data_IF_487040309520
#
_entry.id   IF_487040309520
#
_cell.length_a   1.000
_cell.length_b   1.000
_cell.length_c   1.000
_cell.angle_alpha   90.00
_cell.angle_beta   90.00
_cell.angle_gamma   90.00
#
_symmetry.space_group_name_H-M   'P 1'
#
loop_
_entity.id
_entity.type
_entity.pdbx_description
1 polymer ?
#
# COMPACT_ATOMS: atom_id res chain seq x y z
N UNK A 1 23.60 -22.64 -19.33
CA UNK A 1 23.42 -23.12 -20.88
C UNK A 1 24.71 -22.21 -21.05
N UNK A 2 25.30 -23.83 -22.23
CA UNK A 2 26.51 -23.15 -22.68
C UNK A 2 26.59 -22.28 -24.04
N UNK A 3 27.45 -21.69 -24.23
CA UNK A 3 27.83 -20.59 -25.30
C UNK A 3 26.91 -21.33 -27.02
N UNK A 4 26.97 -22.81 -27.48
CA UNK A 4 26.38 -23.55 -28.26
C UNK A 4 25.01 -23.39 -28.32
N UNK A 5 24.19 -23.64 -26.97
CA UNK A 5 22.94 -24.02 -26.87
C UNK A 5 22.42 -22.76 -27.13
N UNK A 6 22.78 -21.85 -26.11
CA UNK A 6 22.40 -20.41 -26.59
C UNK A 6 22.19 -19.74 -28.02
N UNK A 7 23.19 -20.02 -28.68
CA UNK A 7 22.82 -19.89 -30.22
C UNK A 7 21.48 -20.81 -30.84
N UNK A 8 21.32 -22.05 -30.40
CA UNK A 8 20.37 -22.76 -30.93
C UNK A 8 19.26 -22.00 -30.99
N UNK A 9 18.82 -22.06 -29.11
CA UNK A 9 17.89 -21.29 -28.28
C UNK A 9 17.74 -19.79 -28.91
N UNK A 10 18.57 -19.19 -29.70
CA UNK A 10 18.22 -17.70 -30.44
C UNK A 10 17.75 -18.06 -31.68
N UNK A 11 17.91 -19.10 -32.30
CA UNK A 11 16.94 -19.60 -33.72
C UNK A 11 15.81 -19.83 -33.56
N UNK A 12 15.40 -20.73 -32.37
CA UNK A 12 13.84 -21.15 -32.11
C UNK A 12 12.75 -20.20 -31.96
N UNK A 13 11.95 -20.53 -32.77
CA UNK A 13 10.85 -19.64 -32.44
C UNK A 13 10.17 -19.29 -30.99
N UNK A 14 10.27 -19.95 -30.19
CA UNK A 14 9.61 -19.87 -29.00
C UNK A 14 10.60 -19.17 -27.66
N UNK A 15 12.39 -19.17 -28.22
CA UNK A 15 12.64 -18.60 -27.25
C UNK A 15 13.50 -17.41 -28.19
N UNK A 16 13.41 -17.43 -29.15
CA UNK A 16 14.14 -16.06 -29.86
C UNK A 16 13.87 -14.96 -29.34
N UNK A 17 13.06 -14.53 -28.77
CA UNK A 17 12.26 -13.07 -27.98
C UNK A 17 12.92 -13.22 -26.67
N UNK A 18 13.52 -14.00 -26.10
CA UNK A 18 13.19 -14.65 -25.13
C UNK A 18 15.04 -14.02 -24.38
N UNK A 19 15.02 -13.10 -23.03
CA UNK A 19 16.40 -12.52 -22.93
C UNK A 19 16.53 -13.73 -21.66
N UNK A 20 18.07 -14.71 -22.17
CA UNK A 20 18.44 -15.58 -21.06
C UNK A 20 19.50 -14.65 -20.15
N UNK A 21 19.23 -14.98 -18.85
CA UNK A 21 19.95 -14.31 -17.79
C UNK A 21 20.63 -15.74 -16.28
N UNK A 22 21.60 -15.08 -16.58
CA UNK A 22 22.58 -16.42 -15.50
C UNK A 22 22.04 -16.09 -14.07
N UNK A 23 21.96 -17.34 -13.36
CA UNK A 23 21.82 -17.47 -12.12
C UNK A 23 22.67 -16.48 -10.95
N UNK A 24 23.60 -16.41 -11.89
CA UNK A 24 24.66 -15.22 -10.93
C UNK A 24 24.25 -13.77 -11.45
N UNK A 25 23.76 -13.27 -12.16
CA UNK A 25 23.43 -12.08 -12.43
C UNK A 25 22.02 -11.57 -11.84
N UNK A 26 21.09 -12.35 -11.68
CA UNK A 26 20.35 -12.10 -11.04
C UNK A 26 20.27 -11.63 -9.48
N UNK A 27 21.28 -11.70 -8.39
CA UNK A 27 21.17 -10.39 -7.48
C UNK A 27 21.86 -8.68 -8.12
N UNK A 28 22.53 -8.89 -8.88
CA UNK A 28 23.21 -7.76 -9.26
C UNK A 28 22.39 -6.92 -10.01
N UNK A 29 21.11 -7.00 -10.64
CA UNK A 29 20.22 -6.72 -11.65
C UNK A 29 18.97 -7.10 -11.43
N UNK A 30 17.76 -6.77 -10.36
CA UNK A 30 16.91 -7.84 -10.71
C UNK A 30 15.98 -6.41 -10.85
N UNK A 31 16.17 -5.52 -11.47
CA UNK A 31 14.99 -4.63 -12.47
C UNK A 31 15.55 -5.27 -13.72
N UNK A 32 16.43 -5.96 -14.07
CA UNK A 32 16.43 -6.22 -15.64
C UNK A 32 15.57 -7.61 -15.64
N UNK A 33 16.08 -8.21 -14.25
CA UNK A 33 15.44 -9.46 -14.83
C UNK A 33 13.68 -9.62 -14.53
N UNK A 34 12.97 -8.81 -13.89
CA UNK A 34 12.03 -8.01 -14.04
C UNK A 34 11.39 -7.49 -15.62
N UNK A 35 12.12 -7.51 -16.30
CA UNK A 35 11.58 -7.22 -17.74
C UNK A 35 11.07 -8.47 -18.22
N UNK A 36 10.58 -9.74 -17.76
CA UNK A 36 9.57 -10.40 -17.93
C UNK A 36 8.51 -9.72 -18.80
N UNK A 37 8.42 -9.95 -19.98
CA UNK A 37 7.04 -9.36 -21.05
C UNK A 37 7.06 -7.86 -20.91
N UNK A 38 7.54 -7.40 -22.04
CA UNK A 38 6.96 -6.60 -23.04
C UNK A 38 5.56 -6.79 -23.28
N UNK A 39 4.83 -6.08 -22.63
CA UNK A 39 3.09 -5.54 -22.57
C UNK A 39 2.41 -6.09 -21.12
N UNK A 40 1.27 -5.39 -20.41
CA UNK A 40 0.62 -5.86 -19.77
C UNK A 40 -0.14 -6.74 -20.57
N UNK A 41 -0.14 -8.04 -19.94
CA UNK A 41 -1.35 -8.69 -21.28
C UNK A 41 -2.19 -9.27 -19.67
N UNK A 42 -3.82 -9.73 -20.42
CA UNK A 42 -4.57 -9.63 -19.90
C UNK A 42 -5.00 -11.05 -19.20
N UNK A 43 -5.38 -11.02 -17.71
CA UNK A 43 -5.46 -12.35 -17.28
C UNK A 43 -6.63 -13.49 -17.69
N UNK A 44 -7.43 -12.99 -18.21
CA UNK A 44 -8.59 -13.99 -18.78
C UNK A 44 -8.46 -13.98 -20.22
N UNK A 45 -7.38 -13.60 -20.88
CA UNK A 45 -6.80 -14.18 -22.41
C UNK A 45 -5.41 -14.06 -22.28
N UNK A 46 -4.68 -15.62 -22.28
CA UNK A 46 -3.33 -15.08 -22.20
C UNK A 46 -2.86 -14.47 -23.81
N UNK A 47 -1.70 -13.83 -23.37
CA UNK A 47 -1.16 -13.47 -24.74
C UNK A 47 -1.63 -12.06 -25.26
N UNK A 48 -2.86 -11.67 -25.18
CA UNK A 48 -3.58 -10.44 -25.15
C UNK A 48 -3.21 -9.13 -24.74
N UNK A 49 -2.64 -8.52 -25.31
CA UNK A 49 -2.35 -7.03 -24.76
C UNK A 49 -3.61 -6.09 -24.14
N UNK A 50 -3.36 -5.54 -22.88
CA UNK A 50 -4.11 -4.30 -22.49
C UNK A 50 -4.13 -3.33 -23.54
N UNK A 51 -4.92 -2.64 -24.08
CA UNK A 51 -5.03 -1.69 -24.68
C UNK A 51 -6.75 -1.11 -24.20
N UNK A 52 -7.00 -1.04 -23.69
CA UNK A 52 -7.99 -0.31 -23.47
C UNK A 52 -8.37 0.44 -22.00
N UNK A 53 -8.98 1.25 -21.56
CA UNK A 53 -9.50 1.80 -20.74
C UNK A 53 -11.10 2.05 -20.90
N UNK A 54 -11.78 1.10 -19.70
CA UNK A 54 -13.35 1.30 -19.38
C UNK A 54 -13.47 2.33 -18.28
N UNK A 55 -14.05 3.63 -18.16
CA UNK A 55 -14.36 4.31 -17.11
C UNK A 55 -15.10 3.78 -16.16
N UNK A 56 -16.19 3.66 -16.85
CA UNK A 56 -17.65 2.76 -16.51
C UNK A 56 -17.21 2.08 -15.23
N UNK A 57 -16.40 0.94 -15.31
CA UNK A 57 -16.10 0.29 -14.44
C UNK A 57 -14.49 0.19 -13.66
N UNK A 58 -13.67 1.34 -14.49
CA UNK A 58 -12.44 2.15 -13.77
C UNK A 58 -11.59 0.69 -14.12
N UNK A 59 -11.58 -0.04 -14.93
CA UNK A 59 -10.73 -1.17 -15.44
C UNK A 59 -9.74 -0.99 -16.89
N UNK A 60 -8.81 -1.65 -16.67
CA UNK A 60 -8.07 -1.78 -17.94
C UNK A 60 -8.26 -3.35 -18.65
N UNK A 61 -8.57 -3.16 -20.11
CA UNK A 61 -8.73 -4.40 -20.55
C UNK A 61 -8.31 -4.42 -22.24
N UNK A 62 -8.21 -6.20 -22.75
CA UNK A 62 -7.92 -6.24 -24.02
C UNK A 62 -8.52 -6.20 -24.86
N UNK A 63 -8.81 -5.90 -25.79
CA UNK A 63 -9.22 -6.39 -27.31
C UNK A 63 -10.47 -6.84 -26.89
N UNK A 64 -9.81 -8.02 -26.61
CA UNK A 64 -11.26 -9.27 -26.50
C UNK A 64 -11.91 -9.24 -25.62
N UNK A 65 -11.40 -8.54 -23.80
CA UNK A 65 -12.14 -8.28 -23.23
C UNK A 65 -13.55 -7.16 -23.23
N UNK A 66 -12.99 -5.83 -24.45
CA UNK A 66 -13.64 -4.94 -24.47
C UNK A 66 -15.10 -5.31 -25.49
N UNK A 67 -14.96 -6.38 -26.39
CA UNK A 67 -15.39 -6.76 -27.13
C UNK A 67 -16.74 -7.71 -26.69
N UNK A 68 -16.22 -8.39 -25.32
CA UNK A 68 -16.94 -9.39 -24.42
C UNK A 68 -18.12 -9.04 -23.62
N UNK A 69 -17.73 -8.01 -22.94
CA UNK A 69 -17.99 -7.68 -21.44
C UNK A 69 -17.72 -6.16 -21.42
N UNK A 70 -17.15 -5.23 -22.58
CA UNK A 70 -17.46 -4.40 -22.23
C UNK A 70 -17.60 -3.30 -23.45
N UNK A 71 -18.46 -3.69 -24.72
CA UNK A 71 -19.05 -3.55 -25.99
C UNK A 71 -20.18 -2.43 -25.60
N UNK A 72 -20.75 -2.83 -24.73
CA UNK A 72 -21.98 -2.14 -23.87
C UNK A 72 -21.58 -0.56 -23.34
N UNK A 73 -20.53 -0.70 -22.69
CA UNK A 73 -20.09 0.44 -21.86
C UNK A 73 -19.48 1.52 -23.73
N UNK A 74 -20.39 3.27 -23.39
CA UNK A 74 -20.16 3.88 -23.91
C UNK A 74 -19.21 4.63 -23.64
N UNK A 75 -18.25 4.27 -22.43
CA UNK A 75 -17.16 5.33 -22.13
C UNK A 75 -16.08 4.48 -22.15
N UNK A 76 -15.51 3.66 -23.34
CA UNK A 76 -14.18 2.78 -23.38
C UNK A 76 -13.16 4.03 -24.81
N UNK A 77 -11.91 3.36 -23.77
CA UNK A 77 -11.10 4.77 -24.53
C UNK A 77 -9.34 3.84 -24.52
N UNK A 78 -8.66 4.33 -25.94
CA UNK A 78 -7.44 3.36 -25.77
C UNK A 78 -6.94 4.19 -24.71
N UNK A 79 -6.35 3.11 -23.73
CA UNK A 79 -5.15 3.59 -22.50
C UNK A 79 -3.92 4.41 -22.90
N UNK A 80 -3.70 4.29 -24.14
CA UNK A 80 -2.66 5.48 -24.07
C UNK A 80 -2.70 6.72 -24.59
N UNK A 81 -4.26 6.36 -25.07
CA UNK A 81 -4.64 8.57 -24.74
C UNK A 81 -4.60 8.46 -23.71
N UNK A 82 -5.69 8.10 -22.79
CA UNK A 82 -5.92 8.11 -21.45
C UNK A 82 -4.69 8.53 -20.25
N UNK A 83 -3.52 7.71 -20.88
CA UNK A 83 -2.34 7.62 -19.73
C UNK A 83 -2.03 8.99 -19.34
N UNK A 84 -1.31 9.75 -20.18
CA UNK A 84 -1.06 11.64 -19.61
C UNK A 84 -2.05 11.80 -18.39
N UNK A 85 -3.43 11.74 -18.66
CA UNK A 85 -4.31 12.41 -17.91
C UNK A 85 -4.51 11.38 -16.87
N UNK A 86 -4.59 9.93 -16.97
CA UNK A 86 -4.37 9.18 -15.38
C UNK A 86 -3.20 9.77 -14.41
N UNK A 87 -2.01 9.50 -15.12
CA UNK A 87 -0.86 10.15 -14.59
C UNK A 87 -0.92 11.89 -13.96
N UNK A 88 -1.40 12.66 -14.76
CA UNK A 88 -2.02 13.51 -13.79
C UNK A 88 -2.38 13.67 -12.87
N UNK A 89 -3.81 12.62 -12.69
CA UNK A 89 -4.21 12.95 -11.44
C UNK A 89 -3.81 12.01 -10.34
N UNK A 90 -2.62 11.09 -10.66
CA UNK A 90 -1.80 10.26 -9.25
C UNK A 90 -0.53 11.01 -9.85
N UNK A 91 -0.19 12.66 -9.12
CA UNK A 91 0.60 12.71 -8.55
C UNK A 91 1.54 12.50 -7.83
N UNK A 92 2.91 11.44 -7.79
CA UNK A 92 2.91 11.35 -7.10
C UNK A 92 3.74 11.90 -5.45
N UNK A 93 3.34 13.16 -5.73
CA UNK A 93 4.01 14.36 -4.70
C UNK A 93 2.32 14.44 -3.77
N UNK A 94 1.23 14.06 -4.10
CA UNK A 94 -0.06 14.12 -3.14
C UNK A 94 -0.13 13.11 -2.61
N UNK A 95 0.88 11.98 -2.92
CA UNK A 95 0.43 10.85 -2.04
C UNK A 95 1.51 10.62 -1.07
N UNK A 96 2.29 11.13 -1.47
CA UNK A 96 3.77 12.16 -0.73
C UNK A 96 3.70 12.86 0.75
N UNK A 97 2.66 13.64 0.05
CA UNK A 97 2.49 14.52 1.33
C UNK A 97 1.01 14.37 2.03
N UNK A 98 0.26 13.30 1.60
CA UNK A 98 -0.87 13.05 2.58
C UNK A 98 -0.17 12.10 3.38
N UNK A 99 1.05 10.85 2.85
CA UNK A 99 1.61 10.18 4.40
C UNK A 99 2.46 10.84 5.12
N UNK A 100 2.84 11.93 4.71
CA UNK A 100 3.68 12.83 5.78
C UNK A 100 2.91 13.24 6.47
N UNK A 101 1.60 13.96 6.01
CA UNK A 101 0.52 14.97 7.16
C UNK A 101 -0.23 13.83 8.17
N UNK A 102 -0.41 12.42 7.50
CA UNK A 102 -0.49 11.33 8.44
C UNK A 102 0.41 11.05 9.14
N UNK A 103 1.61 10.75 8.88
CA UNK A 103 2.76 10.63 9.96
C UNK A 103 2.48 11.76 10.84
N UNK A 104 2.64 12.80 10.67
CA UNK A 104 2.99 14.31 11.51
C UNK A 104 1.62 13.88 12.54
N UNK A 105 0.30 13.86 12.24
CA UNK A 105 -0.81 13.60 12.84
C UNK A 105 -0.61 12.11 13.51
N UNK A 106 -0.24 11.70 13.35
CA UNK A 106 -0.09 9.99 14.44
C UNK A 106 0.88 10.41 15.59
N UNK A 107 2.13 11.13 15.27
CA UNK A 107 3.30 11.64 16.05
C UNK A 107 2.70 12.55 17.28
N UNK A 108 1.99 13.55 16.81
CA UNK A 108 1.93 14.63 17.93
C UNK A 108 0.13 14.20 18.61
N UNK A 109 -0.64 12.74 17.84
CA UNK A 109 -1.27 12.50 18.68
C UNK A 109 -0.79 11.65 19.83
N UNK A 110 0.18 10.65 19.66
CA UNK A 110 0.82 10.08 20.29
C UNK A 110 1.57 10.72 21.65
N UNK A 111 2.07 11.79 21.28
CA UNK A 111 2.57 13.12 22.15
C UNK A 111 1.63 13.19 23.12
N UNK A 112 0.43 13.76 23.01
CA UNK A 112 -0.40 14.30 23.61
C UNK A 112 -1.37 13.29 24.32
N UNK A 113 -1.31 11.88 23.94
CA UNK A 113 -1.56 10.49 24.65
C UNK A 113 -0.89 10.43 25.43
N UNK A 114 0.22 10.35 25.28
CA UNK A 114 1.40 9.96 26.30
C UNK A 114 1.11 11.15 28.26
N UNK A 115 0.88 12.77 27.41
CA UNK A 115 0.93 13.73 28.49
C UNK A 115 -0.12 13.30 28.90
N UNK A 116 -1.32 12.73 28.27
CA UNK A 116 -2.73 12.87 28.98
C UNK A 116 -2.73 11.27 29.67
N UNK A 117 -1.67 10.41 29.72
CA UNK A 117 -1.72 9.12 30.46
C UNK A 117 -0.96 9.77 31.90
N UNK A 118 0.80 10.55 31.82
CA UNK A 118 0.83 11.05 33.02
C UNK A 118 0.16 11.70 33.67
N UNK A 119 -0.73 13.20 33.30
CA UNK A 119 -1.64 13.66 34.16
C UNK A 119 -2.39 13.01 34.54
N UNK A 120 -3.56 11.70 34.09
CA UNK A 120 -4.06 10.98 34.79
C UNK A 120 -3.61 10.24 36.04
N UNK A 121 -2.60 9.21 35.71
CA UNK A 121 -1.88 9.14 36.79
C UNK A 121 -1.68 10.06 37.56
N UNK A 122 -1.03 11.13 37.74
CA UNK A 122 -0.87 11.99 38.82
C UNK A 122 -1.93 12.19 39.75
N UNK A 123 -3.20 12.57 38.76
CA UNK A 123 -4.62 12.77 39.21
C UNK A 123 -4.88 11.37 40.27
N UNK A 124 -4.64 10.48 39.90
CA UNK A 124 -5.11 9.27 40.30
C UNK A 124 -4.32 8.90 41.84
N UNK A 125 -2.73 9.45 41.70
CA UNK A 125 -2.21 9.21 43.06
C UNK A 125 -2.44 10.68 43.91
N UNK A 126 -3.02 11.67 43.62
CA UNK A 126 -3.42 12.48 44.21
C UNK A 126 -4.60 12.14 45.04
N UNK A 127 -5.99 12.06 43.80
CA UNK A 127 -7.03 11.14 45.07
C UNK A 127 -6.81 10.39 45.30
N UNK A 128 -6.15 8.92 45.50
CA UNK A 128 -5.56 7.68 46.40
C UNK A 128 -5.44 8.40 47.72
N UNK A 129 -4.31 9.62 47.77
CA UNK A 129 -3.63 9.99 48.91
C UNK A 129 -4.79 10.98 49.74
N UNK A 130 -6.03 11.63 49.18
CA UNK A 130 -6.96 11.88 49.56
C UNK A 130 -7.87 11.07 50.25
N UNK A 131 -8.36 10.18 50.20
CA UNK A 131 -9.41 9.02 50.47
C UNK A 131 -8.90 8.59 51.74
N UNK A 132 -7.14 8.18 51.16
CA UNK A 132 -6.38 7.57 52.66
C UNK A 132 -6.82 8.73 53.29
N UNK A 133 -6.36 9.59 53.69
CA UNK A 133 -6.43 10.94 54.72
C UNK A 133 -7.79 11.26 55.58
N UNK A 134 -8.92 11.65 54.11
CA UNK A 134 -10.71 11.07 54.87
C UNK A 134 -10.73 9.80 55.78
N UNK A 135 -9.82 8.71 55.27
CA UNK A 135 -10.16 7.50 56.09
C UNK A 135 -9.15 7.51 57.33
N UNK A 136 -8.31 8.23 57.44
CA UNK A 136 -7.61 8.36 58.73
C UNK A 136 -8.47 9.60 59.79
N UNK A 137 -9.09 10.11 58.98
CA UNK A 137 -10.33 11.17 59.71
C UNK A 137 -11.50 10.57 60.30
N UNK A 138 -11.76 10.00 59.70
CA UNK A 138 -13.35 9.57 59.55
C UNK A 138 -12.91 8.17 60.82
N UNK A 139 -11.91 7.36 61.14
CA UNK A 139 -11.49 6.49 62.16
C UNK A 139 -11.68 7.33 63.34
N UNK A 140 -10.51 8.36 63.33
CA UNK A 140 -10.08 9.28 64.76
C UNK A 140 -11.32 9.45 65.15
N UNK A 141 -12.64 9.95 64.47
CA UNK A 141 -13.65 10.35 65.01
C UNK A 141 -14.49 9.62 65.81
N UNK A 142 -14.31 8.18 64.41
CA UNK A 142 -15.08 7.03 65.31
C UNK A 142 -14.94 7.18 66.93
N UNK A 143 -13.34 6.88 66.86
CA UNK A 143 -12.54 6.35 67.63
C UNK A 143 -13.25 7.86 69.30
N UNK A 144 -13.32 8.48 68.65
CA UNK A 144 -13.92 9.57 69.97
C UNK A 144 -15.65 9.67 70.31
N UNK A 145 -16.14 9.31 69.30
CA UNK A 145 -17.56 9.01 69.78
C UNK A 145 -17.68 7.86 70.94
N UNK A 146 -16.45 6.97 70.87
CA UNK A 146 -16.74 5.75 71.47
C UNK A 146 -16.48 5.93 73.37
N UNK A 147 -15.47 7.27 73.47
CA UNK A 147 -15.43 7.66 74.90
C UNK A 147 -16.46 8.20 75.62
#
# INVERSE_FOLDING_TARGET
MCGDCLQVHRKQKMTRSHSVVTITELPSNPENVMKCSEGFTCSDHHGEEIKYHCKEHSVTCCGTCYFDYHKTCTSVTDLRDELPSLLKEVSPGHILDELIQVEHHLKTFSEKNESNIYNLKSLMQYTSSSEKSEEKSMQYWMTLKKR
#
